data_IF_371809091100
#
_entry.id   IF_371809091100
#
_cell.length_a   1.000
_cell.length_b   1.000
_cell.length_c   1.000
_cell.angle_alpha   90.00
_cell.angle_beta   90.00
_cell.angle_gamma   90.00
#
_symmetry.space_group_name_H-M   'P 1'
#
loop_
_entity.id
_entity.type
_entity.pdbx_description
1 polymer ?
#
# COMPACT_ATOMS: atom_id res chain seq x y z
N UNK A 1 -17.92 14.34 40.11
CA UNK A 1 -18.02 14.77 38.77
C UNK A 1 -17.13 13.44 37.89
N UNK A 2 -18.46 13.12 37.03
CA UNK A 2 -18.82 11.99 36.03
C UNK A 2 -17.45 11.85 34.99
N UNK A 3 -16.29 11.83 34.85
CA UNK A 3 -14.79 11.88 33.75
C UNK A 3 -15.04 11.65 32.62
N UNK A 4 -16.56 10.73 32.27
CA UNK A 4 -16.63 10.60 30.83
C UNK A 4 -16.97 11.53 29.86
N UNK A 5 -16.06 10.97 28.59
CA UNK A 5 -16.38 12.40 27.74
C UNK A 5 -17.44 12.24 27.32
N UNK A 6 -18.26 13.79 27.34
CA UNK A 6 -19.50 13.92 26.55
C UNK A 6 -19.10 13.11 25.13
N UNK A 7 -20.66 12.84 24.47
CA UNK A 7 -20.41 12.04 23.13
C UNK A 7 -20.39 13.51 22.43
N UNK A 8 -19.45 13.61 21.52
CA UNK A 8 -19.06 14.48 20.30
C UNK A 8 -20.04 13.51 19.30
N UNK A 9 -20.63 14.79 18.71
CA UNK A 9 -21.63 14.84 17.36
C UNK A 9 -20.72 14.00 16.36
N UNK A 10 -21.68 12.18 15.69
CA UNK A 10 -21.15 11.78 14.82
C UNK A 10 -20.46 13.11 13.60
N UNK A 11 -19.92 12.47 12.78
CA UNK A 11 -18.82 12.95 11.34
C UNK A 11 -20.24 13.55 10.67
N UNK A 12 -20.54 14.49 11.10
CA UNK A 12 -21.68 15.41 10.03
C UNK A 12 -21.05 15.67 9.71
N UNK A 13 -20.87 15.63 8.11
CA UNK A 13 -19.95 16.60 7.28
C UNK A 13 -20.27 17.95 7.10
N UNK A 14 -21.24 18.52 7.50
CA UNK A 14 -21.82 19.56 6.96
C UNK A 14 -22.86 20.22 8.77
N UNK A 15 -23.49 21.65 8.17
CA UNK A 15 -24.45 22.13 9.19
C UNK A 15 -25.76 21.44 9.58
N UNK A 16 -26.01 21.51 10.66
CA UNK A 16 -27.52 21.53 10.85
C UNK A 16 -28.65 22.24 9.63
N UNK A 17 -29.65 20.73 9.23
CA UNK A 17 -30.44 21.69 8.64
C UNK A 17 -31.71 22.11 9.67
N UNK A 18 -32.35 22.99 9.49
CA UNK A 18 -33.76 23.45 10.27
C UNK A 18 -34.65 22.82 9.13
N UNK A 19 -35.59 22.40 9.77
CA UNK A 19 -36.86 22.25 8.83
C UNK A 19 -37.59 23.40 8.71
N UNK A 20 -38.25 23.17 7.77
CA UNK A 20 -38.79 24.61 7.92
C UNK A 20 -40.51 23.92 8.11
N UNK A 21 -41.07 23.73 9.34
CA UNK A 21 -42.16 23.23 9.52
C UNK A 21 -43.32 24.34 9.79
N UNK A 22 -44.41 23.60 8.84
CA UNK A 22 -45.57 24.58 8.75
C UNK A 22 -46.08 24.95 10.60
N UNK A 23 -46.86 26.00 10.94
CA UNK A 23 -46.81 26.63 12.49
C UNK A 23 -47.45 25.74 12.87
N UNK A 24 -47.97 24.31 12.83
CA UNK A 24 -49.08 23.53 13.65
C UNK A 24 -48.46 22.02 14.28
N UNK A 25 -47.11 22.06 14.16
CA UNK A 25 -46.34 20.80 14.55
C UNK A 25 -45.48 20.80 15.77
N UNK A 26 -46.05 20.10 16.90
CA UNK A 26 -45.18 20.19 17.87
C UNK A 26 -43.75 20.10 18.28
N UNK A 27 -42.88 20.39 19.45
CA UNK A 27 -41.94 20.98 19.87
C UNK A 27 -40.66 19.33 19.61
N UNK A 28 -40.45 18.79 18.82
CA UNK A 28 -39.63 17.97 18.42
C UNK A 28 -39.67 17.27 17.07
N UNK A 29 -38.72 18.85 16.10
CA UNK A 29 -38.48 18.28 14.51
C UNK A 29 -37.25 17.42 14.42
N UNK A 30 -36.83 16.28 14.36
CA UNK A 30 -36.07 15.33 13.86
C UNK A 30 -35.01 16.43 13.32
N UNK A 31 -33.44 16.06 14.39
CA UNK A 31 -32.52 16.67 14.25
C UNK A 31 -31.39 16.33 12.60
N UNK A 32 -31.95 17.23 11.94
CA UNK A 32 -31.49 16.89 10.49
C UNK A 32 -30.24 17.57 10.40
N UNK A 33 -28.94 16.67 9.41
CA UNK A 33 -27.25 17.44 9.45
C UNK A 33 -27.43 17.10 7.84
N UNK A 34 -26.98 18.04 7.32
CA UNK A 34 -26.17 17.98 5.97
C UNK A 34 -25.09 17.09 6.07
N UNK A 35 -25.13 15.76 4.70
CA UNK A 35 -23.86 14.91 5.22
C UNK A 35 -23.41 15.47 3.60
N UNK A 36 -22.17 15.28 3.76
CA UNK A 36 -20.89 15.41 2.54
C UNK A 36 -21.42 13.82 1.99
N UNK A 37 -21.46 12.78 2.50
CA UNK A 37 -21.59 11.48 1.50
C UNK A 37 -22.63 11.44 1.35
N UNK A 38 -24.16 11.60 2.07
CA UNK A 38 -25.68 11.05 1.79
C UNK A 38 -26.30 12.36 1.56
N UNK A 39 -25.54 13.35 1.58
CA UNK A 39 -26.73 14.68 1.38
C UNK A 39 -27.42 14.76 2.78
N UNK A 40 -28.31 14.18 3.40
CA UNK A 40 -29.17 14.32 4.66
C UNK A 40 -28.79 13.07 5.35
N UNK A 41 -28.41 13.40 6.80
CA UNK A 41 -28.85 12.33 7.86
C UNK A 41 -29.40 12.62 9.04
N UNK A 42 -29.37 11.63 9.92
CA UNK A 42 -30.12 11.81 11.26
C UNK A 42 -28.96 11.29 12.61
N UNK A 43 -28.54 12.16 13.60
CA UNK A 43 -27.91 11.47 14.51
C UNK A 43 -28.74 9.93 14.88
N UNK A 44 -28.02 8.77 15.53
CA UNK A 44 -28.06 7.70 16.26
C UNK A 44 -28.83 8.00 17.99
N UNK A 45 -29.79 8.78 18.04
CA UNK A 45 -30.62 8.82 19.08
C UNK A 45 -31.45 7.81 19.85
N UNK A 46 -31.56 6.79 19.17
CA UNK A 46 -32.54 5.66 19.77
C UNK A 46 -34.06 6.33 19.05
N UNK A 47 -34.14 7.08 18.66
CA UNK A 47 -36.04 7.52 18.16
C UNK A 47 -36.63 6.84 16.79
N UNK A 48 -37.81 6.12 17.18
CA UNK A 48 -38.48 5.76 16.09
C UNK A 48 -39.25 6.16 15.68
N UNK A 49 -39.44 7.42 15.90
CA UNK A 49 -40.42 8.30 15.22
C UNK A 49 -40.42 9.40 14.02
N UNK A 50 -39.56 8.89 13.19
CA UNK A 50 -39.09 9.45 11.87
C UNK A 50 -38.93 8.89 10.61
N UNK A 51 -39.01 9.47 9.54
CA UNK A 51 -39.11 9.07 8.09
C UNK A 51 -37.91 7.95 8.13
N UNK A 52 -38.70 6.29 7.59
CA UNK A 52 -37.74 5.62 7.29
C UNK A 52 -36.67 5.80 6.60
N UNK A 53 -36.70 6.29 5.24
CA UNK A 53 -36.01 6.85 4.32
C UNK A 53 -34.47 7.79 4.63
N UNK A 54 -34.64 8.17 6.16
CA UNK A 54 -33.17 8.71 6.47
C UNK A 54 -32.13 7.86 6.75
N UNK A 55 -30.77 7.97 6.29
CA UNK A 55 -29.69 6.95 6.60
C UNK A 55 -29.10 7.71 8.29
N UNK A 56 -29.32 6.63 8.97
CA UNK A 56 -28.54 6.72 10.43
C UNK A 56 -27.29 6.88 10.41
N UNK A 57 -26.64 7.61 11.26
CA UNK A 57 -24.92 7.80 11.16
C UNK A 57 -24.47 6.69 11.91
N UNK A 58 -24.99 6.26 12.83
CA UNK A 58 -24.97 4.87 13.70
C UNK A 58 -24.70 3.66 13.21
N UNK A 59 -25.37 3.51 11.99
CA UNK A 59 -25.60 2.51 11.17
C UNK A 59 -24.93 2.59 9.80
N UNK A 60 -24.48 3.54 9.56
CA UNK A 60 -23.60 3.73 8.41
C UNK A 60 -22.67 2.92 8.36
N UNK A 61 -22.64 2.58 6.94
CA UNK A 61 -21.20 1.88 6.61
C UNK A 61 -19.74 2.61 6.66
N UNK A 62 -20.03 3.47 6.86
CA UNK A 62 -19.16 4.35 5.68
C UNK A 62 -18.96 5.40 7.34
N UNK A 63 -19.74 4.80 8.78
CA UNK A 63 -19.09 5.80 9.95
C UNK A 63 -18.05 5.88 10.38
N UNK A 64 -17.47 6.84 10.85
CA UNK A 64 -16.23 6.82 11.78
C UNK A 64 -16.46 7.21 12.63
N UNK A 65 -16.22 6.04 13.48
CA UNK A 65 -16.11 6.09 15.14
C UNK A 65 -15.17 7.04 15.69
N UNK A 66 -15.85 8.40 16.51
CA UNK A 66 -14.29 8.75 17.30
C UNK A 66 -13.06 8.74 16.59
N UNK A 67 -12.73 10.32 16.20
CA UNK A 67 -10.91 10.42 15.59
C UNK A 67 -10.63 10.75 17.36
N UNK A 68 -9.25 9.82 18.30
CA UNK A 68 -9.26 10.20 19.56
C UNK A 68 -7.86 11.21 19.07
N UNK A 69 -7.35 11.50 18.26
CA UNK A 69 -6.12 11.94 17.66
C UNK A 69 -5.64 13.21 17.19
N UNK A 70 -6.69 14.01 16.58
CA UNK A 70 -6.05 14.67 15.80
C UNK A 70 -7.83 15.15 15.52
N UNK A 71 -7.68 16.39 14.60
CA UNK A 71 -8.50 17.19 14.22
C UNK A 71 -9.47 16.68 13.08
N UNK A 72 -10.70 17.14 13.48
CA UNK A 72 -12.46 15.75 13.13
C UNK A 72 -12.27 15.80 11.31
N UNK A 73 -12.77 14.79 10.82
CA UNK A 73 -12.63 14.29 9.88
C UNK A 73 -13.69 15.66 9.14
N UNK A 74 -14.33 16.36 9.39
CA UNK A 74 -15.50 17.64 9.08
C UNK A 74 -14.25 18.48 8.22
N UNK A 75 -13.42 18.87 9.51
CA UNK A 75 -12.42 20.09 9.21
C UNK A 75 -11.49 19.50 8.20
N UNK A 76 -10.90 18.34 8.34
CA UNK A 76 -9.96 17.87 6.84
C UNK A 76 -11.11 17.85 5.60
N UNK A 77 -12.01 17.26 5.52
CA UNK A 77 -12.58 17.35 4.52
C UNK A 77 -13.19 18.78 3.90
N UNK A 78 -13.07 19.53 4.93
CA UNK A 78 -13.43 21.31 4.39
C UNK A 78 -12.09 22.17 3.87
N UNK A 79 -11.14 21.94 4.78
CA UNK A 79 -10.11 21.88 3.90
C UNK A 79 -9.36 21.44 2.25
N UNK A 80 -10.04 20.29 2.15
CA UNK A 80 -9.79 19.64 0.52
C UNK A 80 -10.76 20.10 -0.23
N UNK A 81 -11.84 20.33 0.13
CA UNK A 81 -12.78 21.52 -0.69
C UNK A 81 -11.88 22.55 -0.72
N UNK A 82 -12.05 23.26 0.18
CA UNK A 82 -11.00 25.30 0.06
C UNK A 82 -9.86 24.72 -1.05
N UNK A 83 -8.84 23.64 -0.94
CA UNK A 83 -7.76 23.14 -1.70
C UNK A 83 -8.63 23.21 -3.06
N UNK A 84 -9.09 22.40 -3.26
CA UNK A 84 -9.90 22.22 -5.06
C UNK A 84 -10.52 23.27 -5.22
N UNK A 85 -10.99 24.20 -4.63
CA UNK A 85 -11.68 25.20 -5.08
C UNK A 85 -10.52 26.19 -5.25
N UNK A 86 -9.01 26.22 -4.57
CA UNK A 86 -8.41 27.59 -5.13
C UNK A 86 -7.33 26.49 -5.77
N UNK A 87 -7.06 25.66 -6.14
CA UNK A 87 -6.75 24.54 -7.13
C UNK A 87 -6.59 25.54 -8.52
N UNK A 88 -5.58 26.04 -9.31
CA UNK A 88 -5.58 26.58 -10.80
C UNK A 88 -6.33 25.46 -11.73
N UNK A 89 -6.80 25.71 -12.63
CA UNK A 89 -7.29 24.58 -13.28
C UNK A 89 -6.16 24.11 -14.16
N UNK A 90 -4.59 24.78 -14.97
CA UNK A 90 -3.48 24.29 -15.20
C UNK A 90 -2.61 24.64 -14.50
N UNK A 91 -1.77 23.66 -14.35
CA UNK A 91 -0.18 24.19 -13.02
C UNK A 91 0.29 25.20 -13.58
N UNK A 92 0.79 26.40 -12.99
CA UNK A 92 1.26 27.79 -13.20
C UNK A 92 3.10 27.34 -13.02
N UNK A 93 3.25 26.37 -13.55
CA UNK A 93 4.86 25.48 -13.76
C UNK A 93 5.31 24.75 -15.12
N UNK A 94 6.46 25.14 -15.66
CA UNK A 94 6.99 24.85 -16.60
C UNK A 94 7.48 23.33 -16.30
N UNK A 95 6.61 22.62 -16.65
CA UNK A 95 7.41 21.06 -16.81
C UNK A 95 6.90 20.89 -18.03
N UNK A 96 7.93 19.74 -18.25
CA UNK A 96 7.95 19.61 -20.24
C UNK A 96 8.98 18.09 -20.11
N UNK A 97 8.47 17.24 -21.08
CA UNK A 97 9.15 16.47 -21.41
C UNK A 97 9.13 14.72 -20.23
N UNK A 98 9.26 13.78 -21.04
CA UNK A 98 9.24 12.17 -19.83
C UNK A 98 10.42 11.98 -19.36
N UNK A 99 10.42 11.81 -18.13
CA UNK A 99 11.18 11.19 -17.05
C UNK A 99 11.09 9.90 -16.18
N UNK A 100 11.68 9.49 -15.66
CA UNK A 100 11.45 8.62 -14.46
C UNK A 100 11.98 9.18 -13.01
N UNK A 101 11.10 9.22 -11.87
CA UNK A 101 10.82 9.66 -10.87
C UNK A 101 11.17 8.32 -9.93
N UNK A 102 12.33 8.12 -8.60
CA UNK A 102 12.71 7.41 -7.90
C UNK A 102 13.03 8.30 -6.61
N UNK A 103 11.91 7.49 -5.15
CA UNK A 103 12.41 8.12 -4.08
C UNK A 103 12.89 7.39 -3.02
N UNK A 104 14.24 7.48 -2.94
CA UNK A 104 14.94 6.55 -2.29
C UNK A 104 16.48 6.94 -2.20
N UNK A 105 17.67 6.47 -1.00
CA UNK A 105 18.78 6.89 -0.54
C UNK A 105 18.88 6.24 0.62
N UNK A 106 19.73 6.61 1.13
CA UNK A 106 20.19 5.61 3.18
C UNK A 106 21.23 4.26 2.56
N UNK A 107 21.46 3.83 3.60
CA UNK A 107 22.39 2.60 3.44
C UNK A 107 20.71 1.55 3.38
N UNK A 108 19.79 2.09 3.74
CA UNK A 108 18.75 1.18 3.66
C UNK A 108 18.16 0.95 2.33
N UNK A 109 17.93 2.39 1.17
CA UNK A 109 17.00 1.97 0.20
C UNK A 109 18.29 1.92 -0.89
N UNK A 110 19.46 2.61 -1.04
CA UNK A 110 20.42 2.76 -1.74
C UNK A 110 21.17 1.47 -2.91
N UNK A 111 21.49 0.44 -2.21
CA UNK A 111 21.32 -1.00 -3.10
C UNK A 111 20.35 -1.40 -3.55
N UNK A 112 19.36 -1.57 -3.53
CA UNK A 112 18.28 -1.88 -4.92
C UNK A 112 17.71 -0.60 -5.55
N UNK A 113 18.04 0.66 -4.92
CA UNK A 113 17.67 1.78 -6.24
C UNK A 113 19.09 1.54 -7.04
N UNK A 114 20.27 1.44 -6.75
CA UNK A 114 21.35 1.02 -8.20
C UNK A 114 21.24 0.27 -8.92
N UNK A 115 20.60 -1.51 -8.22
CA UNK A 115 19.83 -2.07 -8.93
C UNK A 115 19.01 -1.99 -9.74
N UNK A 116 18.15 -1.32 -9.30
CA UNK A 116 16.85 -0.75 -10.32
C UNK A 116 16.99 0.18 -11.71
N UNK A 117 18.21 1.31 -10.70
CA UNK A 117 18.74 2.25 -12.07
C UNK A 117 19.63 1.26 -13.37
N UNK A 118 20.30 0.47 -12.48
CA UNK A 118 20.67 -0.66 -13.49
C UNK A 118 19.99 -1.38 -14.77
N UNK A 119 18.78 -2.04 -14.09
CA UNK A 119 17.73 -2.57 -14.85
C UNK A 119 17.28 -1.68 -15.83
N UNK A 120 17.17 -0.63 -15.32
CA UNK A 120 16.29 0.63 -15.83
C UNK A 120 17.57 1.15 -17.58
N UNK A 121 18.86 0.91 -17.57
CA UNK A 121 19.75 0.84 -18.51
C UNK A 121 19.91 -0.09 -18.90
N UNK A 122 19.69 -1.10 -18.76
CA UNK A 122 20.09 -2.89 -19.04
C UNK A 122 19.23 -2.89 -20.26
N UNK A 123 17.88 -2.10 -20.01
CA UNK A 123 16.83 -2.61 -20.94
C UNK A 123 16.54 -1.63 -21.91
N UNK A 124 17.50 -0.79 -22.09
CA UNK A 124 17.45 0.33 -22.98
C UNK A 124 16.92 1.26 -22.99
N UNK A 125 16.45 1.49 -21.87
CA UNK A 125 15.25 3.01 -21.47
C UNK A 125 16.30 3.94 -21.20
N UNK A 126 15.83 5.41 -22.31
CA UNK A 126 17.15 6.23 -22.67
C UNK A 126 16.25 7.21 -21.78
N UNK A 127 15.27 7.17 -20.92
CA UNK A 127 14.91 8.46 -20.26
C UNK A 127 15.46 9.58 -19.21
N UNK A 128 15.43 10.23 -18.77
CA UNK A 128 16.15 11.00 -17.80
C UNK A 128 15.56 10.62 -16.44
N UNK A 129 16.72 10.10 -15.60
CA UNK A 129 16.15 9.56 -14.32
C UNK A 129 16.56 10.93 -13.21
N UNK A 130 15.30 11.10 -12.40
CA UNK A 130 15.65 11.61 -11.14
C UNK A 130 15.84 11.09 -9.67
N UNK A 131 16.45 10.60 -9.28
CA UNK A 131 16.32 10.26 -7.61
C UNK A 131 16.53 11.27 -6.73
N UNK A 132 15.17 11.28 -6.32
CA UNK A 132 14.37 12.58 -4.96
C UNK A 132 15.12 11.82 -3.76
N UNK A 133 15.68 12.41 -2.69
CA UNK A 133 15.84 11.48 -1.51
C UNK A 133 15.51 13.10 -0.67
N UNK A 134 16.09 12.38 0.93
CA UNK A 134 15.20 13.75 2.34
C UNK A 134 17.53 14.09 2.42
N UNK A 135 17.30 15.30 2.54
CA UNK A 135 18.83 15.89 3.37
C UNK A 135 19.06 15.55 4.51
N UNK A 136 17.92 15.35 5.44
CA UNK A 136 17.97 15.58 6.38
C UNK A 136 18.41 14.68 7.31
N UNK A 137 18.12 13.54 6.43
CA UNK A 137 18.82 12.13 6.71
C UNK A 137 19.83 11.27 6.49
N UNK A 138 20.54 12.47 5.45
CA UNK A 138 21.64 12.66 4.78
C UNK A 138 22.00 11.48 3.71
N UNK A 139 20.38 11.08 3.18
CA UNK A 139 20.23 9.70 2.61
C UNK A 139 21.29 9.49 1.30
N UNK A 140 21.47 10.54 0.81
CA UNK A 140 22.29 10.96 -0.91
C UNK A 140 23.43 11.63 -1.00
N UNK A 141 25.25 11.62 0.17
CA UNK A 141 26.22 12.18 -0.06
C UNK A 141 26.72 11.92 -1.73
N UNK A 142 27.89 13.50 -1.69
CA UNK A 142 28.29 13.29 -3.05
C UNK A 142 28.73 12.07 -3.46
N UNK A 143 29.19 11.19 -2.51
CA UNK A 143 29.96 9.75 -3.10
C UNK A 143 29.32 8.80 -3.67
N UNK A 144 27.51 8.70 -3.45
CA UNK A 144 26.53 8.27 -3.67
C UNK A 144 25.66 8.65 -5.52
N UNK A 145 26.07 9.95 -5.31
CA UNK A 145 24.99 10.35 -6.37
C UNK A 145 26.50 10.32 -7.29
N UNK A 146 27.48 10.20 -7.41
CA UNK A 146 28.92 10.04 -8.11
C UNK A 146 28.74 8.50 -8.74
N UNK A 147 28.18 7.48 -8.16
CA UNK A 147 27.86 6.30 -8.43
C UNK A 147 26.58 5.80 -8.97
N UNK A 148 25.53 6.71 -9.31
CA UNK A 148 24.88 7.50 -9.97
C UNK A 148 24.67 7.87 -11.15
N UNK A 149 26.13 9.07 -11.40
CA UNK A 149 26.11 9.72 -11.87
C UNK A 149 26.51 8.94 -13.73
N UNK A 150 27.39 8.11 -13.91
CA UNK A 150 26.81 7.18 -15.56
C UNK A 150 25.84 7.12 -16.16
N UNK A 151 24.84 7.17 -15.20
CA UNK A 151 23.68 6.00 -15.67
C UNK A 151 22.78 7.29 -16.06
N UNK A 152 23.13 8.64 -15.76
CA UNK A 152 22.23 10.02 -16.64
C UNK A 152 20.77 10.41 -15.37
N UNK A 153 21.74 9.99 -14.28
CA UNK A 153 20.71 10.13 -13.31
C UNK A 153 21.03 11.31 -12.60
N UNK A 154 20.32 12.46 -11.96
CA UNK A 154 20.24 13.72 -11.77
C UNK A 154 19.62 12.92 -9.81
N UNK A 155 20.42 13.80 -8.84
CA UNK A 155 19.71 13.93 -7.40
C UNK A 155 19.85 15.02 -7.17
N UNK A 156 18.19 14.86 -6.34
CA UNK A 156 17.69 15.94 -6.06
C UNK A 156 16.90 15.87 -4.76
N UNK A 157 17.38 16.86 -3.69
CA UNK A 157 16.97 16.93 -2.46
C UNK A 157 15.74 17.61 -2.00
N UNK A 158 14.52 16.72 -1.74
CA UNK A 158 13.58 16.84 -1.61
C UNK A 158 13.22 18.19 -0.54
N UNK A 159 14.08 18.47 0.73
CA UNK A 159 13.65 18.71 1.64
C UNK A 159 14.38 20.51 1.33
N UNK A 160 15.17 20.44 0.53
CA UNK A 160 15.75 22.04 -0.35
C UNK A 160 14.31 22.40 -1.25
N UNK A 161 13.74 21.33 -2.00
CA UNK A 161 12.15 21.64 -3.02
C UNK A 161 11.32 22.32 -2.09
N UNK A 162 11.21 21.45 -0.92
CA UNK A 162 10.56 21.46 0.09
C UNK A 162 10.07 22.78 0.81
N UNK A 163 10.95 23.22 1.01
CA UNK A 163 10.95 24.19 1.87
C UNK A 163 10.32 25.49 1.69
N UNK A 164 10.64 25.93 0.42
CA UNK A 164 9.75 27.05 0.15
C UNK A 164 8.31 27.09 -0.28
N UNK A 165 7.97 25.70 -0.11
CA UNK A 165 6.38 25.26 -0.66
C UNK A 165 6.08 25.22 1.22
N UNK A 166 6.50 25.40 2.28
CA UNK A 166 6.15 25.26 3.54
C UNK A 166 6.00 23.74 3.78
N UNK A 167 6.63 22.87 3.20
CA UNK A 167 6.64 20.94 3.09
C UNK A 167 7.49 21.19 4.76
N UNK A 168 7.19 21.12 5.77
CA UNK A 168 7.79 20.68 6.92
C UNK A 168 8.38 19.22 7.84
N UNK A 169 7.38 18.08 6.63
CA UNK A 169 7.74 16.55 7.26
C UNK A 169 7.66 16.24 5.94
N UNK A 170 8.34 15.08 5.23
CA UNK A 170 8.78 13.91 4.11
C UNK A 170 8.70 12.60 4.68
N UNK A 171 8.44 12.42 4.89
CA UNK A 171 8.65 10.48 4.82
C UNK A 171 9.04 9.85 3.79
N UNK A 172 9.16 8.20 3.82
CA UNK A 172 9.32 7.90 2.63
C UNK A 172 8.10 7.34 1.97
N UNK A 173 6.84 7.57 2.46
CA UNK A 173 5.47 7.52 1.15
C UNK A 173 5.11 8.73 1.39
N UNK A 174 5.32 9.98 1.60
CA UNK A 174 4.84 11.26 1.40
C UNK A 174 5.57 11.70 -0.31
N UNK A 175 7.21 11.22 0.15
CA UNK A 175 8.16 11.99 -0.82
C UNK A 175 7.82 11.24 -2.27
N UNK A 176 7.37 10.51 -2.66
CA UNK A 176 6.64 9.44 -3.68
C UNK A 176 5.60 10.85 -4.51
N UNK A 177 4.79 10.99 -3.77
CA UNK A 177 3.89 12.02 -4.23
C UNK A 177 4.37 13.24 -4.87
N UNK A 178 5.34 13.74 -3.47
CA UNK A 178 5.79 15.05 -3.77
C UNK A 178 6.70 15.04 -4.91
N UNK A 179 7.61 13.73 -4.78
CA UNK A 179 8.96 13.87 -6.05
C UNK A 179 7.99 14.22 -7.31
N UNK A 180 6.81 13.35 -7.69
CA UNK A 180 6.02 13.41 -8.77
C UNK A 180 5.67 14.40 -9.33
N UNK A 181 5.02 15.28 -8.16
CA UNK A 181 4.21 16.37 -8.48
C UNK A 181 5.20 17.84 -8.75
N UNK A 182 6.45 17.38 -8.08
CA UNK A 182 7.45 18.66 -7.98
C UNK A 182 8.63 18.32 -8.65
N UNK A 183 8.55 17.00 -10.00
CA UNK A 183 9.73 17.37 -10.87
C UNK A 183 9.60 17.64 -11.80
N UNK A 184 10.65 17.75 -13.08
CA UNK A 184 10.45 18.58 -13.90
C UNK A 184 9.63 18.27 -15.56
N UNK A 185 9.35 17.17 -15.10
CA UNK A 185 8.93 16.41 -16.01
C UNK A 185 7.65 16.37 -16.20
N UNK A 186 7.15 16.35 -17.45
CA UNK A 186 5.17 16.86 -17.35
C UNK A 186 4.73 15.01 -17.85
N UNK A 187 5.32 14.01 -18.20
CA UNK A 187 4.97 12.91 -17.88
C UNK A 187 5.79 11.85 -17.36
N UNK A 188 5.59 11.72 -15.92
CA UNK A 188 6.35 10.61 -15.39
C UNK A 188 6.13 9.05 -14.95
N UNK A 189 7.33 8.13 -15.05
CA UNK A 189 7.38 7.09 -14.69
C UNK A 189 8.02 6.91 -13.45
N UNK A 190 7.03 7.02 -12.23
CA UNK A 190 7.45 6.64 -10.75
C UNK A 190 7.62 5.01 -10.95
N UNK A 191 8.79 4.97 -9.99
CA UNK A 191 9.21 3.29 -9.64
C UNK A 191 9.74 3.89 -8.25
N UNK A 192 9.41 3.09 -6.96
CA UNK A 192 9.82 2.67 -6.06
C UNK A 192 11.33 1.81 -6.17
N UNK A 193 12.46 2.05 -5.06
CA UNK A 193 13.68 1.92 -5.37
C UNK A 193 13.56 0.09 -5.33
N UNK A 194 13.08 -0.70 -5.38
CA UNK A 194 12.24 -1.72 -5.82
C UNK A 194 11.71 -2.33 -6.74
N UNK A 195 11.10 -1.73 -7.35
CA UNK A 195 10.63 -2.25 -8.70
C UNK A 195 11.33 -1.91 -9.92
N UNK A 196 11.98 -2.97 -10.55
CA UNK A 196 12.64 -2.53 -11.63
C UNK A 196 11.76 -2.84 -13.10
N UNK A 197 12.23 -2.80 -13.94
CA UNK A 197 11.66 -2.92 -15.51
C UNK A 197 12.55 -4.55 -15.68
N UNK A 198 11.77 -4.79 -16.38
CA UNK A 198 12.75 -5.96 -17.13
C UNK A 198 12.81 -6.11 -18.23
N UNK A 199 11.99 -5.10 -19.29
CA UNK A 199 11.94 -4.73 -20.80
C UNK A 199 11.94 -3.36 -20.63
N UNK A 200 11.91 -2.38 -21.75
CA UNK A 200 11.88 -1.10 -21.81
C UNK A 200 10.64 -0.70 -21.34
N UNK A 201 10.77 0.46 -20.74
CA UNK A 201 9.35 0.87 -20.69
C UNK A 201 8.58 2.11 -21.14
N UNK A 202 9.58 2.46 -22.47
CA UNK A 202 9.43 3.78 -22.84
C UNK A 202 8.39 3.60 -23.22
N UNK A 203 7.45 2.31 -24.04
CA UNK A 203 6.37 1.83 -24.93
C UNK A 203 5.17 2.59 -24.12
N UNK A 204 5.34 2.79 -22.98
CA UNK A 204 3.76 3.48 -21.94
C UNK A 204 3.51 4.82 -22.93
N UNK A 205 4.13 5.67 -22.50
CA UNK A 205 3.73 6.86 -23.00
C UNK A 205 3.41 7.13 -24.53
N UNK A 206 3.65 6.07 -25.46
CA UNK A 206 2.62 5.44 -26.21
C UNK A 206 1.45 5.16 -26.43
N UNK A 207 1.06 4.48 -25.50
CA UNK A 207 -0.47 3.38 -25.33
C UNK A 207 -1.10 4.67 -25.66
N UNK A 208 -2.21 4.53 -26.34
CA UNK A 208 -3.38 5.19 -26.53
C UNK A 208 -4.20 5.56 -25.15
N UNK A 209 -4.51 4.38 -24.55
CA UNK A 209 -5.19 4.12 -23.36
C UNK A 209 -4.38 5.42 -22.31
N UNK A 210 -3.68 5.72 -22.40
CA UNK A 210 -2.28 6.13 -21.75
C UNK A 210 -2.56 8.05 -22.12
N UNK A 211 -2.77 8.26 -23.32
CA UNK A 211 -2.88 9.29 -24.10
C UNK A 211 -4.24 10.00 -23.65
N UNK A 212 -5.03 8.73 -23.76
CA UNK A 212 -6.59 9.37 -23.36
C UNK A 212 -6.79 9.92 -21.72
N UNK A 213 -6.06 8.90 -20.80
CA UNK A 213 -6.86 9.32 -19.51
C UNK A 213 -5.57 10.34 -18.61
N UNK A 214 -4.30 9.67 -19.42
CA UNK A 214 -3.13 10.36 -18.39
C UNK A 214 -2.69 9.83 -17.54
N UNK A 215 -2.96 8.51 -17.18
CA UNK A 215 -2.67 7.79 -16.07
C UNK A 215 -2.86 6.16 -16.07
N UNK A 216 -1.95 6.04 -16.07
CA UNK A 216 -1.57 4.17 -15.93
C UNK A 216 -1.27 3.73 -14.39
N UNK A 217 -1.90 2.76 -13.60
CA UNK A 217 -1.63 2.57 -12.25
C UNK A 217 -1.83 0.49 -12.87
N UNK A 218 -1.13 -0.03 -11.71
CA UNK A 218 -1.49 -1.47 -11.43
C UNK A 218 -1.82 -1.56 -10.62
N UNK A 219 -2.14 -2.85 -10.34
CA UNK A 219 -3.37 -3.62 -9.34
C UNK A 219 -2.38 -3.99 -8.26
N UNK A 220 -2.95 -4.03 -7.16
CA UNK A 220 -2.35 -5.18 -5.70
C UNK A 220 -2.95 -6.37 -5.81
N UNK A 221 -2.40 -7.53 -5.23
CA UNK A 221 -2.97 -8.61 -4.88
C UNK A 221 -4.56 -8.67 -4.07
N UNK A 222 -4.64 -7.37 -3.76
CA UNK A 222 -5.81 -7.32 -2.78
C UNK A 222 -6.88 -6.92 -3.56
N UNK A 223 -7.82 -7.74 -3.36
CA UNK A 223 -9.03 -6.88 -4.21
C UNK A 223 -10.17 -5.99 -3.23
N UNK A 224 -9.94 -5.65 -2.04
CA UNK A 224 -10.45 -4.72 -1.37
C UNK A 224 -9.17 -4.29 0.04
N UNK A 225 -9.20 -3.45 0.57
CA UNK A 225 -8.10 -3.56 1.28
C UNK A 225 -8.75 -2.46 3.17
N UNK A 226 -9.25 -3.77 3.55
CA UNK A 226 -9.84 -2.79 4.60
C UNK A 226 -9.13 -1.64 5.55
N UNK A 227 -8.13 -1.49 5.05
CA UNK A 227 -7.02 -0.20 5.58
C UNK A 227 -8.11 1.00 5.38
N UNK A 228 -8.01 1.02 4.09
CA UNK A 228 -9.14 1.97 3.17
C UNK A 228 -10.16 2.39 3.90
N UNK A 229 -10.59 3.59 4.67
CA UNK A 229 -11.56 4.45 4.87
C UNK A 229 -12.29 5.14 4.12
N UNK A 230 -12.76 5.68 2.87
CA UNK A 230 -13.19 6.59 2.24
C UNK A 230 -13.96 7.62 2.64
N UNK A 231 -14.63 7.14 3.73
CA UNK A 231 -15.50 8.34 4.71
C UNK A 231 -14.38 9.24 4.82
N UNK A 232 -13.49 9.04 5.34
CA UNK A 232 -12.26 9.90 6.24
C UNK A 232 -11.56 11.07 5.18
N UNK A 233 -12.01 10.30 3.87
CA UNK A 233 -11.53 11.55 2.77
C UNK A 233 -13.00 12.31 2.02
N UNK A 234 -13.61 11.86 2.76
CA UNK A 234 -15.48 12.51 2.00
C UNK A 234 -15.67 12.00 1.21
N UNK A 235 -15.25 10.54 0.22
CA UNK A 235 -16.01 9.82 -0.39
C UNK A 235 -16.53 8.76 -0.33
N UNK A 236 -17.36 8.31 -1.09
CA UNK A 236 -18.23 7.40 -1.33
C UNK A 236 -17.65 5.86 -1.81
N UNK A 237 -17.53 5.16 -0.82
CA UNK A 237 -16.97 4.02 -1.57
C UNK A 237 -17.31 3.53 -2.54
N UNK A 238 -16.62 3.57 -3.89
CA UNK A 238 -17.10 3.54 -5.26
C UNK A 238 -17.48 1.55 -5.23
N UNK A 239 -17.04 0.79 -4.07
CA UNK A 239 -17.26 -0.47 -4.38
C UNK A 239 -15.92 -1.09 -5.69
N UNK A 240 -15.24 -0.59 -6.36
CA UNK A 240 -14.04 -0.97 -7.14
C UNK A 240 -13.39 -2.61 -6.70
N UNK A 241 -13.59 -3.02 -7.43
CA UNK A 241 -12.67 -4.85 -7.17
C UNK A 241 -11.16 -4.37 -7.46
N UNK A 242 -10.59 -4.39 -6.67
CA UNK A 242 -9.28 -4.69 -7.14
C UNK A 242 -8.63 -3.39 -6.24
N UNK A 243 -7.09 -3.09 -5.88
CA UNK A 243 -6.77 -1.66 -5.30
C UNK A 243 -5.31 -1.17 -6.02
N UNK A 244 -4.82 -0.27 -6.04
CA UNK A 244 -3.77 0.02 -7.12
C UNK A 244 -2.25 0.13 -5.42
N UNK A 245 -1.36 -0.84 -6.12
CA UNK A 245 0.16 -0.86 -6.21
C UNK A 245 0.67 0.23 -6.17
N UNK A 246 1.19 1.18 -5.62
CA UNK A 246 1.79 2.29 -5.84
C UNK A 246 3.58 1.99 -6.20
N UNK A 247 4.06 1.02 -6.23
CA UNK A 247 5.51 0.62 -6.79
C UNK A 247 5.76 1.23 -7.86
N UNK A 248 4.64 1.08 -8.75
CA UNK A 248 5.19 1.76 -10.26
C UNK A 248 3.76 2.77 -10.62
N UNK A 249 4.10 3.54 -10.85
CA UNK A 249 2.65 4.14 -11.99
C UNK A 249 3.27 5.32 -13.20
N UNK A 250 2.21 5.67 -14.24
CA UNK A 250 2.67 6.52 -15.23
C UNK A 250 1.66 7.85 -15.20
N UNK A 251 1.92 9.00 -15.17
CA UNK A 251 1.13 9.57 -15.39
C UNK A 251 1.66 11.49 -16.17
N UNK A 252 0.27 11.44 -17.03
CA UNK A 252 0.67 13.05 -17.28
C UNK A 252 0.29 13.94 -16.14
N UNK A 253 0.80 14.95 -15.59
CA UNK A 253 0.60 15.90 -14.60
C UNK A 253 -0.51 17.36 -15.42
N UNK A 254 -0.23 16.85 -16.64
CA UNK A 254 -0.94 18.31 -17.25
C UNK A 254 -2.72 17.66 -17.35
N UNK A 255 -2.83 16.45 -17.47
CA UNK A 255 -3.94 16.01 -17.78
C UNK A 255 -4.66 15.74 -16.18
N UNK A 256 -3.60 15.24 -15.53
CA UNK A 256 -4.09 14.13 -14.12
C UNK A 256 -3.71 15.69 -13.27
N UNK A 257 -3.58 16.87 -13.45
CA UNK A 257 -2.83 17.76 -12.36
C UNK A 257 -4.19 17.92 -11.20
N UNK A 258 -5.34 18.21 -11.41
CA UNK A 258 -6.29 18.02 -10.14
C UNK A 258 -6.16 16.93 -9.05
N UNK A 259 -6.66 15.74 -9.56
CA UNK A 259 -5.91 14.37 -9.03
C UNK A 259 -4.57 14.28 -8.45
N UNK A 260 -3.83 14.49 -9.26
CA UNK A 260 -2.20 14.32 -8.56
C UNK A 260 -1.94 15.47 -7.46
N UNK A 261 -2.85 16.38 -7.52
CA UNK A 261 -2.53 17.70 -6.43
C UNK A 261 -3.09 17.62 -5.16
N UNK A 262 -4.31 17.04 -5.34
CA UNK A 262 -5.66 16.32 -4.30
C UNK A 262 -4.21 14.96 -3.89
N UNK A 263 -4.08 14.25 -4.58
CA UNK A 263 -3.56 13.25 -3.84
C UNK A 263 -2.22 13.69 -2.60
N UNK A 264 -1.38 14.73 -3.50
CA UNK A 264 -0.25 15.63 -2.38
C UNK A 264 -1.08 16.03 -1.45
N UNK A 265 -2.03 16.73 -1.66
CA UNK A 265 -2.94 17.18 0.16
C UNK A 265 -2.97 16.34 1.13
N UNK A 266 -3.55 14.77 0.59
CA UNK A 266 -3.46 13.80 1.62
C UNK A 266 -2.07 13.37 2.08
N UNK A 267 -1.31 13.13 1.12
CA UNK A 267 -0.25 12.82 1.84
C UNK A 267 0.85 14.11 2.50
N UNK A 268 0.32 15.43 2.24
CA UNK A 268 1.08 15.88 3.12
C UNK A 268 0.42 16.51 4.27
N UNK A 269 -0.72 16.17 4.68
CA UNK A 269 -2.11 15.57 6.16
C UNK A 269 -1.54 14.41 6.54
N UNK A 270 -0.54 13.30 5.75
CA UNK A 270 -0.33 12.31 6.44
C UNK A 270 -0.72 11.93 7.87
N UNK A 271 -0.17 12.69 8.72
CA UNK A 271 -0.87 12.65 10.31
C UNK A 271 -2.21 12.18 10.35
N UNK A 272 -2.86 12.94 9.47
CA UNK A 272 -4.61 12.24 9.50
C UNK A 272 -4.89 10.97 8.59
N UNK A 273 -4.45 11.37 7.23
CA UNK A 273 -5.12 10.16 6.84
C UNK A 273 -4.28 8.96 6.51
N UNK A 274 -2.84 8.76 6.77
CA UNK A 274 -2.60 7.38 7.15
C UNK A 274 -3.05 6.85 7.93
N UNK A 275 -3.94 7.18 9.09
CA UNK A 275 -4.53 6.61 10.30
C UNK A 275 -5.82 5.43 8.95
N UNK A 276 -5.94 6.30 7.94
CA UNK A 276 -7.52 5.64 7.44
C UNK A 276 -6.90 5.34 5.96
N UNK A 277 -5.84 4.92 5.84
CA UNK A 277 -4.84 4.41 4.57
C UNK A 277 -3.91 3.64 4.78
N UNK A 278 -3.72 2.54 3.47
CA UNK A 278 -1.92 2.44 3.39
C UNK A 278 -1.31 3.05 2.90
N UNK A 279 -0.72 4.11 3.45
CA UNK A 279 0.35 5.38 2.80
C UNK A 279 -0.21 6.03 1.63
N UNK A 280 0.47 5.82 0.61
CA UNK A 280 0.53 6.94 -0.32
C UNK A 280 -0.18 6.38 -1.64
N UNK A 281 -0.63 4.86 -1.68
CA UNK A 281 -1.26 4.18 -2.78
C UNK A 281 -2.51 3.98 -2.49
N UNK A 282 -3.23 4.29 -1.26
CA UNK A 282 -4.75 4.78 -1.31
C UNK A 282 -4.91 6.34 -1.90
N UNK A 283 -4.13 7.38 -1.35
CA UNK A 283 -4.75 8.70 -1.72
C UNK A 283 -4.62 8.64 -3.45
N UNK A 284 -4.13 7.99 -3.98
CA UNK A 284 -4.34 7.84 -5.73
C UNK A 284 -5.83 7.43 -6.02
N UNK A 285 -6.30 7.11 -5.30
CA UNK A 285 -7.69 5.84 -5.33
C UNK A 285 -8.49 6.99 -5.16
N UNK A 286 -8.74 7.20 -3.78
CA UNK A 286 -9.25 8.41 -3.24
C UNK A 286 -9.33 9.76 -4.39
N UNK A 287 -8.22 10.25 -4.71
CA UNK A 287 -8.23 11.43 -5.49
C UNK A 287 -8.47 11.44 -6.83
N UNK A 288 -8.94 10.46 -7.41
CA UNK A 288 -8.94 9.75 -8.92
C UNK A 288 -10.20 9.92 -8.53
N UNK A 289 -10.99 9.15 -7.75
CA UNK A 289 -12.42 8.76 -7.59
C UNK A 289 -12.93 10.45 -7.03
N UNK A 290 -12.46 11.04 -6.37
CA UNK A 290 -13.15 12.32 -5.79
C UNK A 290 -13.00 13.06 -7.36
N UNK A 291 -12.11 13.37 -7.98
CA UNK A 291 -11.88 13.99 -9.08
C UNK A 291 -12.71 13.31 -10.32
N UNK A 292 -13.39 12.38 -10.07
CA UNK A 292 -13.89 12.02 -11.17
C UNK A 292 -13.31 11.51 -12.44
N UNK A 293 -11.93 11.30 -12.25
CA UNK A 293 -10.89 11.37 -13.27
C UNK A 293 -10.33 9.68 -13.92
N UNK A 294 -10.61 9.63 -15.11
CA UNK A 294 -10.53 7.95 -15.53
C UNK A 294 -8.93 7.85 -15.11
N UNK A 295 -8.47 6.46 -15.07
CA UNK A 295 -7.17 6.50 -15.88
C UNK A 295 -7.19 4.65 -16.15
N UNK A 296 -5.78 4.78 -16.31
CA UNK A 296 -5.72 2.68 -16.79
C UNK A 296 -5.28 1.91 -15.60
N UNK A 297 -6.36 1.05 -15.80
CA UNK A 297 -5.84 -0.36 -14.67
C UNK A 297 -5.58 -1.36 -15.56
N UNK A 298 -3.88 -1.21 -16.11
CA UNK A 298 -3.45 -1.96 -17.07
C UNK A 298 -3.55 -3.19 -16.71
N UNK A 299 -3.38 -4.35 -15.65
CA UNK A 299 -4.37 -5.70 -15.45
C UNK A 299 -4.95 -5.73 -14.76
N UNK A 300 -6.20 -6.81 -14.39
CA UNK A 300 -7.09 -7.18 -13.60
C UNK A 300 -6.53 -7.53 -12.28
N UNK A 301 -5.59 -8.21 -12.46
CA UNK A 301 -4.73 -8.69 -11.52
C UNK A 301 -3.39 -8.71 -10.93
N UNK A 302 -2.64 -8.59 -9.85
CA UNK A 302 -1.30 -8.67 -9.47
C UNK A 302 -1.00 -10.06 -9.61
N UNK A 303 0.76 -10.54 -10.21
CA UNK A 303 1.10 -11.90 -9.97
C UNK A 303 1.79 -11.44 -8.72
N UNK A 304 1.91 -12.90 -8.22
CA UNK A 304 2.71 -13.00 -6.90
C UNK A 304 3.88 -14.40 -7.60
N UNK A 305 5.22 -13.79 -7.39
CA UNK A 305 5.87 -14.99 -7.96
C UNK A 305 7.00 -14.85 -6.70
N UNK A 306 7.97 -15.73 -6.27
CA UNK A 306 8.12 -15.68 -4.61
C UNK A 306 8.02 -14.93 -4.35
N UNK A 307 8.78 -13.89 -4.20
CA UNK A 307 9.09 -12.61 -3.17
C UNK A 307 8.73 -11.37 -3.64
N UNK A 308 8.28 -11.32 -4.92
CA UNK A 308 7.66 -10.07 -5.91
C UNK A 308 6.21 -10.05 -6.39
N UNK A 309 5.98 -8.97 -6.48
CA UNK A 309 4.62 -8.58 -7.86
C UNK A 309 5.15 -8.94 -8.89
N UNK A 310 4.74 -9.56 -9.86
CA UNK A 310 5.27 -9.09 -11.40
C UNK A 310 3.87 -8.70 -12.32
N UNK A 311 4.24 -7.65 -12.39
CA UNK A 311 3.12 -6.88 -13.39
C UNK A 311 3.75 -7.00 -14.90
N UNK A 312 2.81 -7.08 -15.61
CA UNK A 312 3.13 -7.19 -17.22
C UNK A 312 2.84 -5.87 -17.91
N UNK A 313 2.99 -5.68 -19.13
CA UNK A 313 3.22 -4.54 -19.82
C UNK A 313 1.71 -5.18 -21.27
N UNK A 314 1.61 -4.15 -22.32
CA UNK A 314 0.85 -4.14 -23.41
C UNK A 314 0.50 -5.55 -24.16
N UNK A 315 1.77 -6.58 -23.94
CA UNK A 315 1.48 -7.80 -23.92
C UNK A 315 1.21 -8.82 -23.22
N UNK A 316 0.84 -8.06 -22.15
CA UNK A 316 0.79 -9.10 -20.80
C UNK A 316 1.95 -9.93 -20.33
N UNK A 317 3.14 -9.72 -20.91
CA UNK A 317 4.48 -10.48 -20.86
C UNK A 317 5.00 -9.53 -18.99
N UNK A 318 6.10 -9.94 -18.22
CA UNK A 318 6.59 -9.12 -17.33
C UNK A 318 7.27 -7.58 -17.89
N UNK A 319 6.47 -6.86 -17.28
CA UNK A 319 7.60 -5.32 -17.70
C UNK A 319 7.94 -4.95 -15.91
N UNK A 320 7.58 -5.30 -15.24
CA UNK A 320 7.88 -4.68 -13.69
C UNK A 320 8.02 -5.81 -12.43
N UNK A 321 9.16 -5.74 -11.98
CA UNK A 321 8.94 -6.81 -10.59
C UNK A 321 9.38 -5.99 -9.59
N UNK A 322 8.10 -5.90 -8.71
CA UNK A 322 8.13 -4.86 -7.54
C UNK A 322 9.15 -5.90 -5.99
N UNK A 323 9.98 -6.31 -5.87
CA UNK A 323 10.42 -7.45 -4.85
C UNK A 323 10.46 -6.80 -3.92
N UNK A 324 9.04 -6.46 -3.05
CA UNK A 324 8.43 -6.64 -2.21
C UNK A 324 8.92 -7.43 -0.90
N UNK A 325 8.89 -8.48 -0.97
CA UNK A 325 9.62 -9.17 0.22
C UNK A 325 10.49 -9.80 -0.33
N UNK A 326 11.94 -9.56 0.52
CA UNK A 326 13.34 -10.33 0.58
C UNK A 326 13.94 -9.43 -0.38
N UNK A 327 14.22 -7.89 -0.15
CA UNK A 327 14.44 -6.56 -1.29
C UNK A 327 16.03 -6.35 -1.21
N UNK A 328 16.31 -6.10 -2.38
CA UNK A 328 17.82 -6.02 -2.64
C UNK A 328 18.50 -5.43 -1.37
N UNK A 329 19.32 -6.02 -0.91
CA UNK A 329 19.89 -5.22 0.72
C UNK A 329 21.85 -6.01 0.87
N UNK A 330 22.71 -5.15 1.17
CA UNK A 330 23.52 -4.80 2.08
C UNK A 330 23.50 -5.70 3.46
N UNK A 331 22.99 -4.94 3.97
CA UNK A 331 22.80 -5.05 5.56
C UNK A 331 21.28 -5.46 6.16
N UNK A 332 21.05 -5.83 6.99
CA UNK A 332 19.38 -6.04 7.84
C UNK A 332 18.96 -4.49 7.70
N UNK A 333 17.96 -4.24 7.18
CA UNK A 333 17.27 -3.30 7.96
C UNK A 333 15.69 -3.64 7.82
N UNK A 334 14.98 -2.87 8.90
CA UNK A 334 13.14 -2.76 8.88
C UNK A 334 12.98 -2.41 8.16
N UNK A 335 11.74 -2.62 7.36
CA UNK A 335 10.51 -2.45 6.24
C UNK A 335 9.32 -2.59 6.88
N UNK A 336 8.45 -1.73 5.99
CA UNK A 336 6.92 -1.96 6.29
C UNK A 336 6.38 -3.65 6.10
N UNK A 337 7.00 -3.59 5.10
CA UNK A 337 6.61 -5.29 4.46
C UNK A 337 7.95 -6.26 5.09
N UNK A 338 7.41 -7.49 5.90
CA UNK A 338 8.31 -8.53 6.43
C UNK A 338 8.87 -9.41 5.54
N UNK A 339 9.95 -9.28 5.88
CA UNK A 339 11.94 -9.60 5.05
C UNK A 339 11.94 -10.98 5.09
N UNK A 340 11.78 -11.93 4.56
CA UNK A 340 11.84 -13.81 5.05
C UNK A 340 13.53 -14.03 5.65
N UNK A 341 14.64 -13.20 5.23
CA UNK A 341 15.78 -13.81 5.59
C UNK A 341 16.52 -12.08 6.31
N UNK A 342 17.68 -12.09 6.92
CA UNK A 342 18.49 -11.33 7.09
C UNK A 342 19.24 -10.48 6.14
N UNK A 343 19.54 -11.47 4.93
CA UNK A 343 20.28 -10.61 3.31
C UNK A 343 19.42 -11.65 2.41
N UNK A 344 19.20 -10.67 1.55
CA UNK A 344 18.44 -11.67 0.66
C UNK A 344 19.20 -12.55 -0.34
N UNK A 345 18.00 -13.51 -0.67
CA UNK A 345 17.87 -14.94 -1.50
C UNK A 345 17.94 -14.66 -2.96
N UNK A 346 18.61 -15.56 -3.45
CA UNK A 346 18.30 -15.72 -5.12
C UNK A 346 17.44 -16.50 -5.62
N UNK A 347 16.41 -15.64 -6.33
CA UNK A 347 15.47 -16.80 -7.02
C UNK A 347 15.77 -16.89 -8.34
N UNK A 348 15.47 -17.50 -9.10
CA UNK A 348 15.52 -17.92 -10.43
C UNK A 348 14.83 -17.71 -11.49
N UNK A 349 13.90 -17.57 -10.73
CA UNK A 349 12.40 -17.79 -11.42
C UNK A 349 12.29 -16.31 -11.83
N UNK A 350 12.56 -15.57 -11.11
CA UNK A 350 12.26 -13.86 -11.52
C UNK A 350 13.21 -13.25 -12.61
N UNK A 351 12.63 -12.47 -13.41
CA UNK A 351 13.34 -11.79 -14.70
C UNK A 351 14.22 -10.91 -14.19
N UNK A 352 15.64 -11.39 -14.83
CA UNK A 352 16.74 -10.73 -14.86
C UNK A 352 17.36 -11.01 -13.75
N UNK A 353 17.13 -11.73 -12.35
CA UNK A 353 17.45 -12.48 -11.24
C UNK A 353 18.89 -11.74 -10.89
N UNK A 354 19.83 -12.87 -11.95
CA UNK A 354 21.10 -13.27 -12.31
C UNK A 354 21.81 -11.61 -12.54
N UNK A 355 21.37 -10.69 -13.80
CA UNK A 355 21.75 -9.43 -13.82
C UNK A 355 21.37 -8.47 -12.56
N UNK A 356 20.50 -8.49 -11.98
CA UNK A 356 20.26 -7.46 -10.65
C UNK A 356 21.51 -8.09 -9.42
N UNK A 357 21.60 -9.53 -9.35
CA UNK A 357 22.54 -9.62 -8.30
C UNK A 357 23.97 -9.39 -8.76
N UNK A 358 23.94 -9.53 -10.16
CA UNK A 358 25.38 -8.89 -10.49
C UNK A 358 26.02 -7.28 -9.70
N UNK A 359 24.46 -6.57 -10.61
CA UNK A 359 24.47 -5.23 -9.71
C UNK A 359 24.84 -4.69 -7.96
N UNK A 360 24.19 -6.15 -7.52
CA UNK A 360 24.33 -5.85 -6.24
C UNK A 360 25.81 -6.04 -5.66
N UNK A 361 25.99 -6.91 -6.17
CA UNK A 361 27.88 -7.92 -5.85
C UNK A 361 28.56 -6.37 -6.55
N UNK A 362 28.51 -5.81 -7.48
CA UNK A 362 29.37 -4.37 -7.99
C UNK A 362 28.58 -3.39 -6.79
N UNK A 363 27.33 -3.00 -6.19
CA UNK A 363 27.45 -1.77 -5.83
C UNK A 363 28.59 -2.12 -3.92
N UNK A 364 27.99 -3.70 -3.85
CA UNK A 364 28.73 -4.25 -2.76
C UNK A 364 30.07 -4.33 -2.66
N UNK A 365 31.18 -3.74 -3.95
CA UNK A 365 32.10 -3.80 -3.87
C UNK A 365 32.61 -1.95 -3.82
N UNK A 366 31.79 -1.30 -4.74
CA UNK A 366 31.69 0.21 -4.37
C UNK A 366 32.03 0.93 -3.51
N UNK A 367 30.64 0.22 -2.38
CA UNK A 367 30.49 0.68 -1.41
C UNK A 367 31.72 0.07 -0.28
N UNK A 368 32.85 -0.86 -0.53
CA UNK A 368 33.20 -1.76 0.10
C UNK A 368 32.61 -2.50 1.34
N UNK A 369 31.66 -3.05 0.77
CA UNK A 369 30.50 -3.79 1.80
C UNK A 369 31.06 -5.14 1.64
N UNK A 370 30.67 -6.18 2.40
CA UNK A 370 30.59 -7.99 2.33
C UNK A 370 29.54 -8.17 0.97
N UNK A 371 30.61 -9.25 0.75
CA UNK A 371 29.78 -9.68 -1.04
C UNK A 371 28.15 -10.27 -0.26
N UNK A 372 27.31 -9.65 -0.89
CA UNK A 372 25.95 -10.45 -0.44
C UNK A 372 26.07 -12.15 -0.66
N UNK A 373 25.76 -12.80 0.42
CA UNK A 373 26.00 -14.18 0.10
C UNK A 373 24.98 -14.79 -0.72
N UNK A 374 25.16 -15.21 -2.18
CA UNK A 374 24.19 -16.04 -2.60
C UNK A 374 23.88 -17.03 -1.83
N UNK A 375 23.24 -16.95 -1.04
CA UNK A 375 22.25 -17.93 0.27
C UNK A 375 21.62 -19.00 -1.57
N UNK A 376 22.32 -20.35 -1.60
CA UNK A 376 21.29 -21.79 -1.76
C UNK A 376 20.35 -21.35 -0.73
N UNK A 377 19.13 -21.45 -2.13
CA UNK A 377 17.89 -22.33 -1.58
C UNK A 377 17.41 -23.16 0.12
N UNK A 378 18.64 -22.46 0.68
CA UNK A 378 18.29 -23.58 2.10
C UNK A 378 16.99 -23.34 2.92
N UNK A 379 15.93 -24.24 2.04
CA UNK A 379 14.96 -24.40 2.84
C UNK A 379 15.01 -24.52 4.35
N UNK A 380 14.36 -23.80 5.56
CA UNK A 380 14.62 -23.93 6.73
C UNK A 380 14.00 -24.79 6.75
N UNK A 381 14.70 -26.52 7.15
CA UNK A 381 14.52 -27.15 8.25
C UNK A 381 14.63 -26.15 9.31
N UNK A 382 13.92 -25.76 10.49
CA UNK A 382 14.18 -25.27 11.69
C UNK A 382 15.00 -26.39 12.22
N UNK A 383 16.31 -26.13 12.40
CA UNK A 383 17.52 -26.56 13.29
C UNK A 383 17.14 -25.96 14.35
N UNK A 384 16.18 -26.36 15.36
CA UNK A 384 16.41 -26.30 17.02
C UNK A 384 18.11 -26.76 17.22
N UNK A 385 18.79 -25.22 17.26
CA UNK A 385 19.86 -26.07 18.68
C UNK A 385 19.45 -25.55 19.82
N UNK A 386 19.33 -26.97 20.52
CA UNK A 386 19.73 -27.43 21.62
C UNK A 386 20.92 -28.53 22.01
N UNK A 387 22.00 -27.08 22.72
CA UNK A 387 22.81 -27.70 23.11
C UNK A 387 22.77 -27.91 24.61
N UNK A 388 23.68 -28.89 24.36
CA UNK A 388 23.47 -29.81 25.95
C UNK A 388 23.09 -28.69 27.37
N UNK A 389 22.71 -28.74 28.09
CA UNK A 389 22.48 -28.43 29.09
C UNK A 389 21.22 -29.49 29.46
N UNK A 390 21.62 -30.67 30.27
CA UNK A 390 20.78 -31.69 31.05
C UNK A 390 20.44 -31.16 32.35
N UNK A 391 18.93 -30.36 32.53
CA UNK A 391 18.69 -30.77 34.04
C UNK A 391 17.22 -31.03 33.83
N UNK A 392 16.53 -31.60 34.53
CA UNK A 392 15.32 -32.64 34.81
C UNK A 392 14.00 -31.96 34.51
N UNK A 393 13.08 -32.03 33.72
CA UNK A 393 11.39 -32.21 33.16
C UNK A 393 11.10 -31.83 32.41
N UNK A 394 10.94 -33.07 31.57
CA UNK A 394 10.38 -32.86 30.49
C UNK A 394 9.03 -33.74 30.17
N UNK A 395 8.51 -32.50 30.45
CA UNK A 395 6.94 -32.24 30.01
C UNK A 395 6.84 -32.45 28.67
N UNK A 396 6.03 -33.56 28.32
CA UNK A 396 5.96 -34.42 26.95
C UNK A 396 4.57 -32.97 26.25
N UNK A 397 5.16 -32.07 25.24
CA UNK A 397 3.96 -31.18 24.51
C UNK A 397 3.32 -31.91 23.57
N UNK A 398 1.77 -32.28 23.82
CA UNK A 398 1.27 -32.84 22.74
C UNK A 398 0.08 -31.92 22.31
N UNK A 399 0.83 -31.88 20.76
CA UNK A 399 0.28 -31.38 19.85
C UNK A 399 -0.98 -32.30 19.29
N UNK A 400 -1.83 -32.03 19.22
CA UNK A 400 -3.26 -32.11 18.32
C UNK A 400 -3.89 -31.18 17.42
N UNK A 401 -3.78 -32.38 16.27
CA UNK A 401 -4.24 -31.64 14.65
C UNK A 401 -5.42 -32.17 14.48
N UNK A 402 -6.75 -31.14 14.44
CA UNK A 402 -7.88 -31.68 14.09
C UNK A 402 -7.90 -30.96 12.42
N UNK A 403 -8.56 -31.82 11.43
CA UNK A 403 -9.19 -31.42 10.30
C UNK A 403 -10.21 -31.07 10.12
N UNK A 404 -11.05 -30.45 9.43
CA UNK A 404 -12.16 -30.69 9.08
C UNK A 404 -12.74 -30.48 7.77
N UNK A 405 -13.88 -30.78 6.98
CA UNK A 405 -14.11 -30.96 5.61
C UNK A 405 -15.58 -31.28 5.98
N UNK A 406 -15.92 -30.97 4.55
CA UNK A 406 -17.33 -31.22 4.06
C UNK A 406 -17.40 -32.29 3.52
N UNK A 407 -18.77 -32.79 3.39
CA UNK A 407 -18.74 -34.21 2.47
C UNK A 407 -18.22 -34.71 1.05
N UNK A 408 -17.92 -33.23 0.40
CA UNK A 408 -17.53 -32.95 -1.23
C UNK A 408 -16.03 -33.46 -1.18
N UNK A 409 -15.63 -32.65 -0.12
CA UNK A 409 -14.17 -32.98 0.15
C UNK A 409 -13.39 -33.69 1.29
N UNK A 410 -14.30 -34.80 0.91
CA UNK A 410 -13.94 -35.64 2.69
C UNK A 410 -12.36 -36.79 2.16
N UNK A 411 -12.31 -36.99 1.01
CA UNK A 411 -11.44 -37.53 0.71
C UNK A 411 -10.32 -37.06 0.23
N UNK A 412 -10.11 -35.38 0.24
CA UNK A 412 -9.02 -34.79 0.46
C UNK A 412 -8.70 -34.60 1.45
N UNK A 413 -9.61 -34.14 2.79
CA UNK A 413 -9.19 -34.26 3.87
C UNK A 413 -8.78 -35.42 4.70
N UNK A 414 -9.03 -36.55 4.29
CA UNK A 414 -8.84 -37.71 4.55
C UNK A 414 -7.27 -37.97 4.24
N UNK A 415 -7.29 -37.79 2.97
CA UNK A 415 -6.00 -37.95 2.36
C UNK A 415 -4.87 -36.28 3.04
N UNK A 416 -4.97 -35.20 3.37
CA UNK A 416 -4.08 -34.50 4.12
C UNK A 416 -4.15 -35.09 5.21
N UNK A 417 -4.93 -35.17 6.30
CA UNK A 417 -4.59 -35.42 7.44
C UNK A 417 -3.72 -37.05 7.80
N UNK A 418 -4.00 -38.23 6.40
CA UNK A 418 -2.85 -38.84 6.85
C UNK A 418 -1.54 -38.33 6.50
N UNK A 419 -1.26 -37.13 5.60
CA UNK A 419 -0.04 -37.08 5.31
C UNK A 419 0.52 -36.54 6.80
N UNK A 420 0.05 -35.55 6.97
CA UNK A 420 0.34 -34.93 8.28
C UNK A 420 0.66 -35.73 9.25
N UNK A 421 -0.36 -36.98 9.57
CA UNK A 421 0.43 -37.87 10.68
C UNK A 421 1.38 -39.05 10.33
N UNK A 422 1.09 -38.51 9.27
CA UNK A 422 2.78 -39.42 9.04
C UNK A 422 3.98 -38.41 9.20
N UNK A 423 3.69 -37.30 8.56
CA UNK A 423 5.12 -35.98 8.99
C UNK A 423 5.02 -35.95 10.63
N UNK A 424 4.24 -36.08 11.40
CA UNK A 424 4.29 -35.65 12.83
C UNK A 424 4.89 -36.81 13.61
N UNK A 425 4.72 -38.28 13.43
CA UNK A 425 5.29 -39.56 13.44
C UNK A 425 6.48 -39.54 13.10
N UNK A 426 7.06 -39.13 12.05
CA UNK A 426 8.33 -38.80 11.42
C UNK A 426 9.39 -37.83 12.40
N UNK A 427 8.57 -36.91 12.98
CA UNK A 427 8.85 -35.57 13.63
C UNK A 427 8.93 -36.00 15.08
N UNK A 428 8.56 -37.35 15.52
CA UNK A 428 8.72 -37.71 17.01
C UNK A 428 7.37 -37.39 18.18
N UNK A 429 6.23 -36.48 17.40
CA UNK A 429 5.31 -35.73 18.06
C UNK A 429 4.57 -37.33 18.27
N UNK A 430 3.55 -37.54 19.68
CA UNK A 430 2.99 -38.21 20.00
C UNK A 430 1.39 -37.40 19.39
N UNK A 431 0.71 -37.95 18.33
CA UNK A 431 -0.49 -37.18 17.76
C UNK A 431 -1.42 -38.83 17.68
N UNK A 432 -2.58 -38.37 17.94
CA UNK A 432 -3.94 -38.73 17.79
C UNK A 432 -4.85 -38.26 16.65
N UNK A 433 -5.81 -39.29 15.90
CA UNK A 433 -6.13 -38.32 14.94
C UNK A 433 -7.73 -38.97 15.72
N UNK A 434 -8.71 -37.77 15.13
CA UNK A 434 -10.07 -37.60 15.79
C UNK A 434 -11.03 -37.20 14.39
N UNK A 435 -12.02 -37.91 14.23
CA UNK A 435 -13.04 -37.97 12.95
C UNK A 435 -14.62 -37.33 13.84
N UNK A 436 -15.17 -36.20 13.10
CA UNK A 436 -16.46 -35.51 13.87
C UNK A 436 -17.49 -35.09 12.45
N UNK A 437 -18.71 -35.25 12.42
CA UNK A 437 -19.61 -34.89 11.93
C UNK A 437 -19.79 -33.37 12.01
N UNK A 438 -19.82 -32.76 10.56
CA UNK A 438 -20.52 -31.23 10.93
C UNK A 438 -21.60 -31.13 10.79
N UNK A 439 -22.40 -30.41 11.39
CA UNK A 439 -24.08 -29.63 11.22
C UNK A 439 -24.26 -29.06 9.62
N UNK A 440 -25.18 -29.75 9.47
CA UNK A 440 -24.96 -28.83 7.54
C UNK A 440 -26.09 -27.79 7.70
N UNK A 441 -26.34 -27.77 8.71
CA UNK A 441 -27.30 -26.35 8.89
C UNK A 441 -26.33 -25.00 9.48
N UNK A 442 -25.37 -25.55 9.08
CA UNK A 442 -24.39 -23.80 9.68
C UNK A 442 -23.81 -23.49 8.69
N UNK A 443 -23.62 -22.27 7.99
CA UNK A 443 -22.91 -21.49 6.89
C UNK A 443 -21.22 -21.79 6.87
N UNK A 444 -20.38 -22.57 5.81
CA UNK A 444 -19.29 -22.92 5.73
C UNK A 444 -18.06 -21.65 6.01
N UNK A 445 -18.22 -21.89 7.48
CA UNK A 445 -16.79 -20.87 7.67
C UNK A 445 -16.09 -21.86 8.08
N UNK A 446 -14.48 -21.38 7.66
CA UNK A 446 -13.29 -21.99 7.89
C UNK A 446 -12.95 -22.22 9.29
N UNK A 447 -13.05 -22.80 10.48
CA UNK A 447 -13.09 -22.24 11.40
C UNK A 447 -11.77 -23.64 11.90
N UNK A 448 -10.65 -23.23 12.34
CA UNK A 448 -9.39 -23.76 13.07
C UNK A 448 -10.01 -23.55 14.11
N UNK A 449 -9.92 -24.34 15.42
CA UNK A 449 -9.75 -24.78 16.67
C UNK A 449 -8.46 -24.80 16.90
N UNK A 450 -7.81 -23.90 17.58
CA UNK A 450 -6.56 -24.20 18.50
C UNK A 450 -6.43 -24.84 19.31
N UNK A 451 -6.45 -25.97 20.18
CA UNK A 451 -6.49 -26.36 21.66
C UNK A 451 -5.08 -26.31 22.15
N UNK A 452 -4.76 -25.85 22.66
CA UNK A 452 -3.00 -25.88 23.39
C UNK A 452 -3.59 -26.40 24.90
N UNK A 453 -2.72 -27.34 25.51
CA UNK A 453 -2.31 -27.73 26.69
C UNK A 453 -0.99 -28.06 26.65
#
# INVERSE_FOLDING_TARGET
>A
MDLRPRPLPCVHLGRRRRVESDATAGSDDPLLFECALHSVCVPDTGDRRRPLELRRCGACADYLPRDPLGDDSATMFARAEQFLSSLPADPDREFQGRGIIIAGGGERFFPMLYVTIRAIRHVGCTLPIEVWFLGHKREMPISRQRLLAPFGVTCIDADEVGAPLGVTALGGWELKVFATLHCRFQEVLHLDADCYPCRNPEILFELADYRACGAIFWPDIMERDPRLQWSAFGVLDPHYLGTIESGQFVVDKRICWRPLSLAWFYNRHSRYYYRYCYGDKHTFEVAWARCGTAFCMWQPQAKWVDVAYVHGGPDQEPLFIHRVQDKFRLATHQYTTSQLRQLPGYYSTLPMEAECWGWLDEIARLLRKPRPERGAIKYHRARTRLGRRRTAHQRSLRLAIATMWTREIAELGELTSKVLLEYAKRQGYDVALAHDTLDASRHPAWSKLLLVE
#
